data_IF_253339135503
#
_entry.id   IF_253339135503
#
_cell.length_a   1.000
_cell.length_b   1.000
_cell.length_c   1.000
_cell.angle_alpha   90.00
_cell.angle_beta   90.00
_cell.angle_gamma   90.00
#
_symmetry.space_group_name_H-M   'P 1'
#
loop_
_entity.id
_entity.type
_entity.pdbx_description
1 polymer ?
#
# COMPACT_ATOMS: atom_id res chain seq x y z
N UNK A 1 33.97 -29.67 -60.10
CA UNK A 1 34.60 -29.64 -58.42
C UNK A 1 33.49 -28.45 -57.94
N UNK A 2 32.22 -28.76 -57.23
CA UNK A 2 31.67 -27.67 -56.53
C UNK A 2 32.16 -27.60 -55.17
N UNK A 3 32.17 -26.89 -54.69
CA UNK A 3 32.51 -26.17 -53.13
C UNK A 3 30.90 -25.43 -53.04
N UNK A 4 30.49 -26.80 -52.03
CA UNK A 4 29.21 -25.69 -51.46
C UNK A 4 29.48 -25.97 -49.73
N UNK A 5 29.34 -23.90 -49.83
CA UNK A 5 29.63 -23.16 -48.64
C UNK A 5 28.44 -23.82 -47.31
N UNK A 6 27.87 -24.22 -47.07
CA UNK A 6 27.26 -24.14 -45.62
C UNK A 6 27.53 -23.19 -44.93
N UNK A 7 26.58 -22.20 -44.66
CA UNK A 7 26.76 -21.47 -43.88
C UNK A 7 25.73 -21.28 -42.97
N UNK A 8 26.34 -21.75 -42.17
CA UNK A 8 25.09 -21.81 -40.50
C UNK A 8 24.95 -20.71 -39.74
N UNK A 9 23.93 -20.59 -39.62
CA UNK A 9 23.44 -19.65 -38.96
C UNK A 9 23.02 -19.86 -37.65
N UNK A 10 23.68 -19.16 -36.97
CA UNK A 10 23.70 -19.82 -35.53
C UNK A 10 22.59 -18.54 -35.06
N UNK A 11 21.31 -19.10 -34.59
CA UNK A 11 20.26 -18.39 -33.68
C UNK A 11 21.14 -18.57 -32.36
N UNK A 12 21.21 -17.13 -31.98
CA UNK A 12 21.37 -16.96 -30.90
C UNK A 12 19.61 -17.22 -30.25
N UNK A 13 19.85 -17.81 -28.99
CA UNK A 13 18.55 -17.56 -27.86
C UNK A 13 18.43 -16.22 -27.43
N UNK A 14 18.04 -15.27 -27.58
CA UNK A 14 17.64 -13.82 -26.89
C UNK A 14 17.03 -14.43 -25.59
N UNK A 15 17.18 -14.55 -24.63
CA UNK A 15 16.99 -15.32 -23.00
C UNK A 15 17.18 -13.40 -22.88
N UNK A 16 15.71 -13.39 -22.60
CA UNK A 16 15.21 -12.29 -21.65
C UNK A 16 15.57 -12.44 -20.38
N UNK A 17 16.64 -11.20 -19.80
CA UNK A 17 16.75 -11.76 -18.04
C UNK A 17 15.41 -11.16 -18.11
N UNK A 18 14.14 -11.95 -17.45
CA UNK A 18 12.96 -10.92 -16.58
C UNK A 18 13.91 -10.94 -15.34
N UNK A 19 14.49 -9.42 -14.70
CA UNK A 19 14.66 -8.75 -14.12
C UNK A 19 13.56 -9.44 -12.55
N UNK A 20 14.33 -10.00 -11.72
CA UNK A 20 13.96 -10.71 -10.13
C UNK A 20 13.86 -9.36 -9.83
N UNK A 21 12.18 -8.75 -9.29
CA UNK A 21 11.94 -7.30 -8.78
C UNK A 21 13.25 -7.91 -7.30
N UNK A 22 13.60 -7.04 -7.01
CA UNK A 22 13.98 -7.49 -5.28
C UNK A 22 13.29 -7.72 -4.63
N UNK A 23 12.74 -8.85 -3.71
CA UNK A 23 11.77 -9.56 -3.08
C UNK A 23 12.07 -8.91 -2.18
N UNK A 24 11.66 -8.25 -1.26
CA UNK A 24 12.17 -7.81 0.33
C UNK A 24 12.33 -6.54 0.70
N UNK A 25 11.84 -5.61 0.27
CA UNK A 25 11.85 -4.35 0.28
C UNK A 25 10.51 -4.49 1.15
N UNK A 26 9.70 -3.31 2.54
CA UNK A 26 8.40 -3.23 3.00
C UNK A 26 7.60 -2.76 1.74
N UNK A 27 7.55 -1.97 0.69
CA UNK A 27 6.65 -2.06 -0.54
C UNK A 27 6.43 -3.24 -0.63
N UNK A 28 7.38 -4.13 -1.19
CA UNK A 28 7.00 -5.64 -1.97
C UNK A 28 6.15 -6.65 -0.62
N UNK A 29 6.70 -6.65 0.44
CA UNK A 29 5.56 -7.00 1.57
C UNK A 29 4.07 -6.88 1.76
N UNK A 30 4.11 -5.44 1.83
CA UNK A 30 2.75 -4.96 2.03
C UNK A 30 2.34 -4.87 0.91
N UNK A 31 2.83 -4.92 -0.29
CA UNK A 31 2.03 -4.99 -1.59
C UNK A 31 1.33 -6.49 -1.82
N UNK A 32 2.61 -7.20 -1.16
CA UNK A 32 1.49 -8.74 -1.04
C UNK A 32 0.58 -9.06 -0.76
N UNK A 33 0.32 -8.68 0.62
CA UNK A 33 -0.74 -7.87 1.25
C UNK A 33 -1.89 -7.14 1.00
N UNK A 34 -2.09 -6.53 0.02
CA UNK A 34 -3.05 -5.86 -0.91
C UNK A 34 -3.51 -6.69 -1.50
N UNK A 35 -2.31 -7.57 -2.61
CA UNK A 35 -2.73 -8.33 -3.56
C UNK A 35 -3.70 -9.49 -2.71
N UNK A 36 -3.46 -9.70 -1.86
CA UNK A 36 -4.51 -11.26 -1.34
C UNK A 36 -5.45 -10.39 -0.35
N UNK A 37 -5.79 -9.31 -0.40
CA UNK A 37 -6.96 -8.90 0.73
C UNK A 37 -8.00 -8.61 -0.30
N UNK A 38 -9.28 -9.04 0.15
CA UNK A 38 -10.45 -8.90 -0.39
C UNK A 38 -10.57 -6.97 -0.25
N UNK A 39 -9.81 -6.18 -0.45
CA UNK A 39 -9.83 -4.72 0.40
C UNK A 39 -8.73 -3.89 1.21
N UNK A 40 -8.64 -2.98 1.56
CA UNK A 40 -7.45 -3.02 1.98
C UNK A 40 -6.73 -3.60 3.43
N UNK A 41 -5.67 -3.84 3.63
CA UNK A 41 -5.21 -3.95 4.57
C UNK A 41 -5.01 -3.73 5.83
N UNK A 42 -4.94 -4.51 7.17
CA UNK A 42 -5.23 -4.31 8.59
C UNK A 42 -3.57 -3.88 9.08
N UNK A 43 -3.67 -2.56 9.25
CA UNK A 43 -2.83 -2.05 10.47
C UNK A 43 -2.90 -1.90 11.97
N UNK A 44 -1.70 -1.89 12.46
CA UNK A 44 -1.52 -1.67 14.01
C UNK A 44 -0.81 -0.65 14.22
N UNK A 45 -0.27 0.28 15.22
CA UNK A 45 0.22 1.60 15.74
C UNK A 45 2.19 0.94 15.14
N UNK A 46 2.52 -0.24 15.22
CA UNK A 46 3.61 -1.00 14.99
C UNK A 46 3.37 -0.36 13.16
N UNK A 47 2.88 -1.59 12.44
CA UNK A 47 3.00 -1.92 11.05
C UNK A 47 2.34 -0.33 10.26
N UNK A 48 1.40 0.80 11.15
CA UNK A 48 1.36 1.94 10.75
C UNK A 48 3.14 2.85 10.71
N UNK A 49 4.04 2.68 12.04
CA UNK A 49 4.80 3.49 11.76
C UNK A 49 5.80 3.22 10.73
N UNK A 50 5.74 1.85 10.71
CA UNK A 50 7.08 1.14 9.89
C UNK A 50 6.61 1.85 8.01
N UNK A 51 5.34 1.53 7.61
CA UNK A 51 5.07 1.90 6.43
C UNK A 51 5.40 3.36 6.03
N UNK A 52 4.93 4.71 7.56
CA UNK A 52 5.25 5.95 7.31
C UNK A 52 6.43 6.43 7.37
N UNK A 53 7.21 5.44 8.04
CA UNK A 53 8.63 6.26 8.10
C UNK A 53 9.47 6.42 6.80
N UNK A 54 9.91 7.96 7.00
CA UNK A 54 10.78 8.41 5.97
C UNK A 54 12.12 8.22 6.17
N UNK A 55 12.73 7.91 4.71
CA UNK A 55 11.98 7.95 3.54
C UNK A 55 11.89 6.88 3.38
N UNK A 56 10.72 6.97 2.21
CA UNK A 56 9.77 5.84 1.17
C UNK A 56 9.86 6.29 -0.28
N UNK A 57 9.76 4.93 -0.78
CA UNK A 57 9.65 5.27 -2.53
C UNK A 57 8.43 4.99 -3.23
N UNK A 58 7.44 5.06 -2.06
CA UNK A 58 6.00 4.29 -2.36
C UNK A 58 5.10 5.68 -1.38
N UNK A 59 3.72 5.57 -1.75
CA UNK A 59 2.39 6.13 -0.96
C UNK A 59 2.02 5.13 -0.46
N UNK A 60 1.18 6.03 0.59
CA UNK A 60 -0.14 4.57 1.31
C UNK A 60 -0.90 5.55 2.27
N UNK A 61 -2.04 5.28 1.43
CA UNK A 61 -3.61 5.90 1.44
C UNK A 61 -3.52 4.98 3.04
N UNK A 62 -4.24 5.45 4.20
CA UNK A 62 -4.57 5.04 5.55
C UNK A 62 -5.93 5.55 5.81
N UNK A 63 -7.11 4.83 5.82
CA UNK A 63 -8.12 4.78 7.10
C UNK A 63 -8.35 4.50 8.16
N UNK A 64 -8.35 6.02 8.66
CA UNK A 64 -8.54 5.63 10.31
C UNK A 64 -10.04 5.85 10.61
N UNK A 65 -10.43 4.48 11.69
CA UNK A 65 -11.40 4.32 11.60
C UNK A 65 -11.76 3.52 12.87
N UNK A 66 -12.87 3.64 13.28
CA UNK A 66 -13.52 2.89 14.74
C UNK A 66 -14.92 1.97 14.50
N UNK A 67 -14.73 0.87 13.89
CA UNK A 67 -16.07 0.25 13.65
C UNK A 67 -16.59 -0.43 14.50
N UNK A 68 -15.72 -0.82 15.82
CA UNK A 68 -16.98 -1.24 17.04
C UNK A 68 -18.37 -0.60 17.29
N UNK A 69 -19.35 -1.12 17.36
CA UNK A 69 -20.52 -0.26 17.94
C UNK A 69 -20.78 0.65 18.57
N UNK A 70 -19.60 0.44 20.09
CA UNK A 70 -19.81 1.38 21.43
C UNK A 70 -19.34 2.58 20.82
N UNK A 71 -18.43 2.63 19.59
CA UNK A 71 -18.25 3.92 19.74
C UNK A 71 -18.67 4.66 18.48
N UNK A 72 -20.31 4.33 17.91
CA UNK A 72 -21.44 4.87 17.66
C UNK A 72 -20.94 5.45 16.14
N UNK A 73 -19.77 5.21 15.23
CA UNK A 73 -19.17 5.95 14.31
C UNK A 73 -19.74 5.19 12.70
N UNK A 74 -21.48 5.79 12.97
CA UNK A 74 -21.92 5.40 11.67
C UNK A 74 -21.45 5.63 10.14
N UNK A 75 -20.48 6.50 10.13
CA UNK A 75 -19.89 6.90 8.99
C UNK A 75 -18.64 6.44 8.27
N UNK A 76 -18.45 5.72 10.42
CA UNK A 76 -17.33 5.00 9.98
C UNK A 76 -17.66 3.29 9.24
N UNK A 77 -18.35 3.02 9.46
CA UNK A 77 -18.88 1.89 9.05
C UNK A 77 -20.09 1.80 7.35
N UNK A 78 -20.40 3.14 7.55
CA UNK A 78 -20.69 3.21 5.88
C UNK A 78 -19.53 3.39 4.89
N UNK A 79 -18.19 4.12 5.39
CA UNK A 79 -17.36 4.65 4.31
C UNK A 79 -16.34 3.07 4.22
N UNK A 80 -16.06 2.36 4.86
CA UNK A 80 -15.33 1.21 5.31
C UNK A 80 -15.52 0.23 4.33
N UNK A 81 -16.72 -0.08 3.37
CA UNK A 81 -16.70 -0.59 2.10
C UNK A 81 -16.51 -0.51 0.58
N UNK A 82 -16.34 1.10 1.11
CA UNK A 82 -16.40 2.30 -0.17
C UNK A 82 -14.67 2.05 -0.46
N UNK A 83 -14.04 2.27 0.86
CA UNK A 83 -12.69 2.18 0.80
C UNK A 83 -12.15 1.05 0.15
N UNK A 84 -12.73 -0.17 0.83
CA UNK A 84 -12.06 -1.91 0.48
C UNK A 84 -12.52 -1.99 -0.95
N UNK A 85 -13.42 -1.30 -1.79
CA UNK A 85 -13.83 -1.23 -3.12
C UNK A 85 -13.01 -0.41 -3.85
N UNK A 86 -12.32 0.83 -3.44
CA UNK A 86 -11.50 1.44 -3.65
C UNK A 86 -10.07 0.55 -3.61
N UNK A 87 -9.69 0.08 -2.75
CA UNK A 87 -7.83 -0.86 -2.49
C UNK A 87 -7.91 -1.50 -3.40
N UNK A 88 -9.76 -2.68 -3.88
CA UNK A 88 -9.56 -3.82 -4.29
C UNK A 88 -9.41 -3.17 -5.74
N UNK A 89 -10.08 -2.22 -6.26
CA UNK A 89 -9.58 -2.08 -7.66
C UNK A 89 -8.91 -1.32 -7.85
N UNK A 90 -7.81 -0.34 -7.50
CA UNK A 90 -6.81 -0.26 -7.62
C UNK A 90 -5.57 -1.15 -7.92
N UNK A 91 -5.61 -2.54 -6.73
CA UNK A 91 -5.11 -3.46 -6.63
C UNK A 91 -5.49 -4.68 -7.91
N UNK A 92 -6.29 -4.59 -8.62
CA UNK A 92 -6.56 -5.27 -9.67
C UNK A 92 -6.00 -4.60 -10.60
N UNK A 93 -6.04 -3.40 -10.53
CA UNK A 93 -5.47 -2.67 -12.24
C UNK A 93 -4.12 -2.10 -11.60
N UNK A 94 -3.19 -2.43 -10.99
CA UNK A 94 -2.03 -2.25 -10.38
C UNK A 94 -1.50 -3.92 -9.92
N UNK A 95 -1.58 -4.66 -10.68
CA UNK A 95 -1.30 -6.13 -10.33
C UNK A 95 0.39 -6.00 -10.13
N UNK A 96 1.26 -5.12 -11.09
CA UNK A 96 2.48 -5.23 -10.97
C UNK A 96 3.11 -4.08 -9.90
N UNK A 97 2.56 -3.21 -9.49
CA UNK A 97 2.92 -2.23 -8.57
C UNK A 97 3.38 -1.58 -9.05
N UNK A 98 3.44 -0.98 -10.01
CA UNK A 98 3.91 0.02 -10.62
C UNK A 98 3.52 1.46 -10.30
N UNK A 99 2.48 1.66 -9.39
CA UNK A 99 2.02 3.19 -8.94
C UNK A 99 2.41 3.14 -7.55
N UNK A 100 2.90 2.59 -6.82
CA UNK A 100 3.74 2.04 -5.80
C UNK A 100 2.74 2.94 -4.65
N UNK A 101 1.24 2.49 -4.49
CA UNK A 101 0.24 3.27 -3.59
C UNK A 101 -0.12 1.67 -3.16
N UNK A 102 -0.52 1.95 -1.45
CA UNK A 102 -0.54 1.25 -0.97
C UNK A 102 -2.26 1.55 0.14
N UNK A 103 -3.05 0.56 0.52
CA UNK A 103 -4.19 0.59 0.63
C UNK A 103 -4.04 0.01 2.23
N UNK A 104 -4.23 1.20 3.71
CA UNK A 104 -4.21 0.53 4.71
C UNK A 104 -5.76 0.88 5.92
N UNK A 105 -5.88 0.04 6.44
CA UNK A 105 -6.95 0.39 7.22
C UNK A 105 -6.44 0.45 8.93
N UNK A 106 -6.72 1.36 9.59
CA UNK A 106 -6.45 1.41 11.00
C UNK A 106 -7.70 1.65 11.92
N UNK A 107 -7.95 0.42 12.56
CA UNK A 107 -8.73 0.62 13.34
C UNK A 107 -8.69 1.50 14.97
N UNK A 108 -9.19 2.33 15.69
CA UNK A 108 -8.98 2.49 16.79
C UNK A 108 -8.50 1.80 17.77
N UNK A 109 -9.21 0.55 17.83
CA UNK A 109 -8.49 -0.46 18.86
C UNK A 109 -7.29 -0.50 18.82
N UNK A 110 -6.85 -1.06 17.25
CA UNK A 110 -5.27 -1.62 17.04
C UNK A 110 -4.58 -0.33 17.11
N UNK A 111 -4.65 0.63 16.93
CA UNK A 111 -3.70 2.05 16.55
C UNK A 111 -4.02 3.32 17.26
N UNK A 112 -4.63 3.03 18.90
CA UNK A 112 -4.47 4.23 19.97
C UNK A 112 -3.49 4.93 20.18
N UNK A 113 -2.07 4.53 19.73
CA UNK A 113 -1.30 5.65 20.06
C UNK A 113 -1.14 6.45 18.73
N UNK A 114 -1.60 6.22 17.57
CA UNK A 114 -1.64 6.71 15.89
C UNK A 114 -2.88 7.75 16.36
N UNK A 115 -4.05 7.33 16.34
CA UNK A 115 -5.06 8.41 17.42
C UNK A 115 -4.62 9.39 17.49
N UNK A 116 -3.97 9.30 18.82
CA UNK A 116 -3.79 10.51 20.17
C UNK A 116 -2.99 11.32 19.19
N UNK A 117 -1.64 10.74 18.55
CA UNK A 117 -0.36 11.76 17.75
C UNK A 117 -1.21 12.41 16.97
N UNK A 118 -2.15 11.88 15.99
CA UNK A 118 -2.82 12.54 14.75
C UNK A 118 -4.16 13.56 15.46
N UNK A 119 -4.93 13.23 16.42
CA UNK A 119 -6.01 13.92 16.75
C UNK A 119 -5.03 14.98 17.79
N UNK A 120 -3.83 14.73 18.33
CA UNK A 120 -3.20 15.89 19.10
C UNK A 120 -2.47 16.80 18.42
N UNK A 121 -2.44 17.00 17.34
CA UNK A 121 -1.70 17.53 15.96
C UNK A 121 -2.79 18.88 15.69
N UNK A 122 -3.81 17.73 15.43
CA UNK A 122 -5.23 18.82 14.34
C UNK A 122 -5.72 19.63 15.65
N UNK A 123 -5.89 19.64 16.63
CA UNK A 123 -6.32 19.92 17.51
C UNK A 123 -5.56 21.41 18.48
N UNK A 124 -4.36 21.11 18.10
CA UNK A 124 -3.44 22.15 18.57
C UNK A 124 -2.47 22.66 17.68
N UNK A 125 -2.82 22.75 16.14
CA UNK A 125 -2.85 23.67 15.32
C UNK A 125 -3.85 24.47 15.05
N UNK A 126 -5.29 24.23 15.48
CA UNK A 126 -6.27 24.50 15.62
C UNK A 126 -6.60 26.30 16.24
N UNK A 127 -6.29 25.19 17.92
CA UNK A 127 -6.53 26.46 18.90
C UNK A 127 -4.76 27.67 18.64
N UNK A 128 -4.27 27.37 18.25
CA UNK A 128 -2.59 28.45 17.91
C UNK A 128 -3.42 29.41 16.58
N UNK A 129 -4.22 29.01 15.72
CA UNK A 129 -4.90 29.81 14.88
C UNK A 129 -6.09 30.91 15.09
N UNK A 130 -6.64 30.75 16.61
CA UNK A 130 -7.54 31.42 16.75
C UNK A 130 -6.84 32.79 18.08
N UNK A 131 -5.35 32.43 18.53
CA UNK A 131 -4.55 33.66 19.19
C UNK A 131 -3.87 34.47 18.52
N UNK A 132 -3.94 34.32 16.86
CA UNK A 132 -2.82 35.23 16.22
C UNK A 132 -4.04 36.27 15.61
#
# INVERSE_FOLDING_TARGET
MKLLSLVTAALLPLTALAAKKPTGTIFDKYNAKQLSASGSFKLDDKSYAQLTKAPRDYSVAVLLTALEARFGCGLCNDFQPEYDLLARSWSKGDKAGEGRLLFGTLDFLDGKAVFQSVGYHDVYKRRLQWLT
#
